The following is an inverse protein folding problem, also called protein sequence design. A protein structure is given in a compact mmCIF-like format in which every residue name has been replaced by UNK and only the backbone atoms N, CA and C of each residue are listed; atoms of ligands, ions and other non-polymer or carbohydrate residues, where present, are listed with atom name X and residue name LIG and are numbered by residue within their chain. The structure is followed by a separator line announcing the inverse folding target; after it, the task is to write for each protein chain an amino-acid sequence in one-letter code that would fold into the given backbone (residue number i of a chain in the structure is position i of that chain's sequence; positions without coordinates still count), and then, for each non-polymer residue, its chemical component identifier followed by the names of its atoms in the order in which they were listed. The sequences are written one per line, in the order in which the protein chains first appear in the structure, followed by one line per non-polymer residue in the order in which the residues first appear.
data_IF_714988369036
#
_entry.id   IF_714988369036
#
_cell.length_a   1.000
_cell.length_b   1.000
_cell.length_c   1.000
_cell.angle_alpha   90.00
_cell.angle_beta   90.00
_cell.angle_gamma   90.00
#
_symmetry.space_group_name_H-M   'P 1'
#
loop_
_entity.id
_entity.type
_entity.pdbx_description
1 polymer ?
#
# COMPACT_ATOMS: atom_id res chain seq x y z
N UNK A 1 14.44 -1.45 17.61
CA UNK A 1 13.93 -3.08 17.78
C UNK A 1 13.96 -3.73 16.49
N UNK A 2 14.58 -4.58 16.15
CA UNK A 2 14.53 -5.93 14.93
C UNK A 2 13.53 -6.92 15.35
N UNK A 3 12.26 -6.21 14.18
CA UNK A 3 11.67 -7.11 14.58
C UNK A 3 11.69 -8.91 13.89
N UNK A 4 11.97 -10.03 14.62
CA UNK A 4 11.77 -10.85 13.81
C UNK A 4 11.40 -11.38 13.72
N UNK A 5 10.27 -12.14 12.08
CA UNK A 5 9.90 -13.54 12.04
C UNK A 5 9.94 -14.63 12.67
N UNK A 6 9.26 -15.02 13.27
CA UNK A 6 9.66 -16.07 13.66
C UNK A 6 9.61 -17.40 12.65
N UNK A 7 10.75 -18.19 13.05
CA UNK A 7 10.88 -19.71 11.92
C UNK A 7 9.89 -20.92 12.17
N UNK A 8 8.80 -20.60 13.15
CA UNK A 8 7.92 -21.46 13.63
C UNK A 8 7.32 -21.30 14.35
N UNK A 9 5.56 -21.29 13.79
CA UNK A 9 4.61 -20.34 14.34
C UNK A 9 3.43 -20.18 13.14
N UNK A 10 2.25 -19.76 14.47
CA UNK A 10 0.84 -19.65 13.60
C UNK A 10 1.32 -18.79 12.01
N UNK A 11 0.40 -18.91 10.92
CA UNK A 11 1.06 -18.35 9.72
C UNK A 11 0.26 -16.86 10.33
N UNK A 12 -0.83 -16.61 10.71
CA UNK A 12 -1.03 -15.10 11.30
C UNK A 12 -0.26 -14.14 12.19
N UNK A 13 0.50 -15.23 12.93
CA UNK A 13 1.72 -14.39 13.68
C UNK A 13 2.79 -14.09 12.96
N UNK A 14 2.80 -15.30 11.90
CA UNK A 14 4.22 -14.75 10.97
C UNK A 14 4.28 -13.53 9.93
N UNK A 15 2.98 -13.79 9.85
CA UNK A 15 2.27 -12.68 8.70
C UNK A 15 2.05 -10.97 9.30
N UNK A 16 1.86 -10.96 10.33
CA UNK A 16 1.86 -9.83 11.31
C UNK A 16 3.50 -9.39 11.78
N UNK A 17 4.02 -9.96 12.20
CA UNK A 17 5.80 -10.12 11.99
C UNK A 17 6.53 -9.06 11.40
N UNK A 18 6.19 -10.26 9.92
CA UNK A 18 6.54 -9.93 8.65
C UNK A 18 6.28 -8.48 8.26
N UNK A 19 5.30 -7.52 8.43
CA UNK A 19 4.24 -6.69 7.81
C UNK A 19 4.79 -5.74 8.80
N UNK A 20 4.91 -5.67 10.15
CA UNK A 20 5.38 -5.01 11.19
C UNK A 20 7.17 -4.28 10.87
N UNK A 21 7.98 -5.78 10.68
CA UNK A 21 9.35 -6.35 10.14
C UNK A 21 9.32 -4.84 9.05
N UNK A 22 8.66 -5.06 7.94
CA UNK A 22 8.83 -4.24 6.47
C UNK A 22 8.39 -3.04 6.57
N UNK A 23 7.30 -2.21 7.80
CA UNK A 23 7.08 -1.10 8.19
C UNK A 23 7.80 -0.48 8.81
N UNK A 24 8.74 -1.39 9.78
CA UNK A 24 9.36 -0.73 9.59
C UNK A 24 10.95 -0.17 9.58
N UNK A 25 11.38 -1.49 8.40
CA UNK A 25 12.31 -0.45 7.69
C UNK A 25 12.27 0.61 6.53
N UNK A 26 10.74 0.14 6.03
CA UNK A 26 10.51 1.78 4.93
C UNK A 26 10.77 2.99 6.25
N UNK A 27 10.28 2.99 7.38
CA UNK A 27 9.71 4.13 8.09
C UNK A 27 11.29 4.53 8.51
N UNK A 28 12.24 2.97 8.72
CA UNK A 28 14.11 3.88 8.91
C UNK A 28 14.31 4.33 7.98
N UNK A 29 14.06 4.07 6.67
CA UNK A 29 14.63 4.72 5.32
C UNK A 29 14.49 5.93 4.91
N UNK A 30 12.88 6.43 5.40
CA UNK A 30 13.05 7.41 5.01
C UNK A 30 12.96 8.74 6.52
N UNK A 31 13.67 8.09 7.55
CA UNK A 31 13.82 9.12 8.95
C UNK A 31 15.10 9.79 8.26
N UNK A 32 14.56 11.18 9.32
CA UNK A 32 15.37 12.47 8.80
C UNK A 32 15.44 12.90 7.73
N UNK A 33 14.85 12.79 7.26
CA UNK A 33 14.41 13.52 5.88
C UNK A 33 13.41 14.27 6.02
N UNK A 34 13.52 15.51 5.34
CA UNK A 34 12.72 16.76 4.67
C UNK A 34 11.38 16.53 4.00
N UNK A 35 10.88 17.36 4.01
CA UNK A 35 9.64 17.19 3.00
C UNK A 35 9.88 17.41 1.63
N UNK A 36 10.83 17.88 1.25
CA UNK A 36 11.27 18.29 -0.29
C UNK A 36 11.63 17.23 -0.42
N UNK A 37 13.28 16.70 0.26
CA UNK A 37 13.86 15.40 -0.48
C UNK A 37 12.80 14.36 -0.28
N UNK A 38 11.93 13.83 0.61
CA UNK A 38 10.55 13.23 0.24
C UNK A 38 9.72 13.57 -0.86
N UNK A 39 9.56 14.38 -1.53
CA UNK A 39 9.14 14.92 -2.36
C UNK A 39 9.78 14.86 -4.18
N UNK A 40 11.12 14.97 -3.58
CA UNK A 40 11.99 15.29 -4.58
C UNK A 40 11.90 13.93 -6.04
N UNK A 41 11.49 13.99 -7.21
CA UNK A 41 11.44 12.66 -8.12
C UNK A 41 13.17 12.04 -8.17
N UNK A 42 13.19 10.89 -8.64
CA UNK A 42 13.98 9.88 -8.15
C UNK A 42 14.05 9.56 -9.81
N UNK A 43 13.05 9.29 -10.43
CA UNK A 43 12.58 8.99 -11.61
C UNK A 43 12.27 9.83 -12.49
N UNK A 44 12.08 9.25 -14.37
CA UNK A 44 11.56 10.10 -15.49
C UNK A 44 10.17 9.78 -14.91
N UNK A 45 9.40 8.61 -14.58
CA UNK A 45 8.16 8.47 -13.91
C UNK A 45 7.43 9.52 -13.10
N UNK A 46 8.65 10.38 -12.43
CA UNK A 46 8.04 11.08 -11.27
C UNK A 46 7.74 10.33 -9.65
N UNK A 47 8.31 9.24 -9.70
CA UNK A 47 8.41 7.95 -8.24
C UNK A 47 9.40 9.04 -7.54
N UNK A 48 8.72 9.36 -6.46
CA UNK A 48 9.36 9.78 -5.37
C UNK A 48 9.49 8.94 -3.78
N UNK A 49 9.97 9.71 -2.82
CA UNK A 49 10.00 8.55 -1.59
C UNK A 49 8.69 8.31 -0.73
N UNK A 50 7.83 9.63 -1.16
CA UNK A 50 6.77 9.70 -0.64
C UNK A 50 5.71 9.18 -0.87
N UNK A 51 5.60 9.31 -2.39
CA UNK A 51 4.90 8.32 -2.89
C UNK A 51 5.36 6.49 -3.48
N UNK A 52 6.08 6.03 -2.77
CA UNK A 52 6.61 5.24 -2.15
C UNK A 52 6.23 4.44 -1.41
N UNK A 53 6.19 5.48 -0.25
CA UNK A 53 5.52 5.11 1.38
C UNK A 53 3.45 5.37 1.27
N UNK A 54 3.06 5.89 0.43
CA UNK A 54 1.72 5.79 -0.03
C UNK A 54 1.30 5.10 -0.71
N UNK A 55 2.20 4.22 -1.74
CA UNK A 55 2.32 3.11 -2.56
C UNK A 55 1.65 1.80 -1.58
N UNK A 56 2.86 1.29 -0.66
CA UNK A 56 2.88 0.55 0.17
C UNK A 56 1.66 0.54 0.64
N UNK A 57 1.38 1.65 1.37
CA UNK A 57 -0.15 1.79 2.38
C UNK A 57 -1.20 1.66 1.91
N UNK A 58 -0.98 2.00 0.81
CA UNK A 58 -2.31 1.72 0.17
C UNK A 58 -2.70 0.37 -0.53
N UNK A 59 -1.53 -0.35 -1.02
CA UNK A 59 -1.33 -1.47 -1.16
C UNK A 59 -1.94 -2.32 -0.26
N UNK A 60 -1.13 -2.24 0.94
CA UNK A 60 -1.57 -3.06 2.10
C UNK A 60 -3.12 -2.95 2.92
N UNK A 61 -3.78 -1.61 2.69
CA UNK A 61 -5.09 -1.29 3.19
C UNK A 61 -5.97 -2.00 1.88
N UNK A 62 -5.96 -1.57 0.66
CA UNK A 62 -6.63 -2.62 -0.32
C UNK A 62 -6.67 -3.83 -0.54
N UNK A 63 -5.22 -4.42 -0.13
CA UNK A 63 -5.56 -6.11 -0.09
C UNK A 63 -5.98 -6.63 1.01
N UNK A 64 -5.90 -6.17 2.14
CA UNK A 64 -6.77 -6.83 3.86
C UNK A 64 -8.12 -6.81 3.43
N UNK A 65 -8.94 -5.01 3.05
CA UNK A 65 -10.08 -4.55 2.65
C UNK A 65 -10.27 -5.69 2.07
N UNK A 66 -9.86 -6.01 0.92
CA UNK A 66 -10.63 -6.77 -0.33
C UNK A 66 -10.66 -8.23 0.17
N UNK A 67 -9.29 -9.02 0.58
CA UNK A 67 -9.41 -10.00 1.21
C UNK A 67 -10.04 -10.35 2.30
N UNK A 68 -10.59 -9.85 3.33
CA UNK A 68 -11.40 -9.86 3.95
C UNK A 68 -12.76 -9.40 3.77
N UNK A 69 -13.03 -8.80 3.30
CA UNK A 69 -14.65 -8.64 2.48
C UNK A 69 -14.93 -7.07 3.29
N UNK A 70 -14.13 -6.24 3.23
CA UNK A 70 -14.22 -4.95 3.66
C UNK A 70 -14.17 -4.07 3.01
N UNK A 71 -14.85 -2.71 3.08
CA UNK A 71 -15.34 -1.36 2.33
C UNK A 71 -13.56 -1.02 2.36
N UNK A 72 -13.43 -0.68 1.44
CA UNK A 72 -12.46 0.03 1.08
C UNK A 72 -12.68 1.64 0.42
N UNK A 73 -12.10 2.69 1.43
CA UNK A 73 -12.44 3.98 0.69
C UNK A 73 -12.02 4.53 -0.45
N UNK A 74 -12.33 5.34 -1.14
CA UNK A 74 -11.25 5.63 -2.32
C UNK A 74 -10.24 6.15 -2.18
N UNK A 75 -9.30 5.35 -2.88
CA UNK A 75 -7.61 5.31 -2.83
C UNK A 75 -7.44 7.19 -2.73
N UNK A 76 -6.04 7.22 -2.82
CA UNK A 76 -5.88 8.55 -2.81
C UNK A 76 -4.55 8.76 -4.30
N UNK A 77 -5.25 7.91 -5.22
CA UNK A 77 -4.84 8.03 -6.75
C UNK A 77 -5.95 8.12 -7.65
N UNK A 78 -5.13 8.47 -8.86
CA UNK A 78 -6.19 8.32 -10.31
C UNK A 78 -5.54 7.48 -10.79
N UNK A 79 -7.00 6.32 -10.99
CA UNK A 79 -7.09 5.35 -11.98
C UNK A 79 -6.52 4.98 -12.96
N UNK A 80 -6.90 6.74 -13.14
CA UNK A 80 -6.66 6.07 -15.21
C UNK A 80 -5.01 6.51 -15.64
N UNK A 81 -3.92 7.33 -14.55
CA UNK A 81 -2.57 7.21 -14.50
C UNK A 81 -2.08 6.07 -13.42
N UNK A 82 -1.20 5.08 -14.46
CA UNK A 82 -0.97 4.32 -13.79
C UNK A 82 0.35 4.05 -12.79
N UNK A 83 1.05 5.38 -12.78
CA UNK A 83 2.06 6.17 -11.56
C UNK A 83 1.32 7.06 -10.83
N UNK A 84 -0.05 7.07 -10.43
CA UNK A 84 -0.12 8.25 -10.00
C UNK A 84 -0.01 7.56 -8.35
N UNK A 85 0.02 6.25 -8.27
CA UNK A 85 0.44 6.02 -6.91
C UNK A 85 1.49 6.08 -6.21
N UNK A 86 2.81 6.04 -6.99
CA UNK A 86 4.02 6.57 -7.01
C UNK A 86 4.35 8.37 -6.99
N UNK A 87 3.67 8.49 -7.22
CA UNK A 87 3.77 10.41 -7.03
C UNK A 87 3.10 10.90 -6.10
N UNK A 88 3.39 12.09 -5.40
CA UNK A 88 2.22 13.01 -5.07
C UNK A 88 2.24 14.25 -5.07
N UNK A 89 0.79 14.81 -5.23
CA UNK A 89 0.37 16.09 -5.87
C UNK A 89 0.77 17.15 -4.97
N UNK A 90 1.27 18.18 -5.41
CA UNK A 90 2.04 19.48 -4.52
C UNK A 90 0.69 20.14 -3.92
N UNK A 91 1.02 20.19 -2.60
CA UNK A 91 0.30 21.12 -1.92
C UNK A 91 -0.70 20.02 -1.01
N UNK A 92 -0.51 18.68 -1.03
CA UNK A 92 -1.05 17.76 -0.35
C UNK A 92 -0.22 17.14 1.18
N UNK A 93 -1.14 17.54 2.00
CA UNK A 93 -0.47 17.17 3.11
C UNK A 93 -0.27 15.63 3.52
N UNK A 94 0.89 15.11 4.13
CA UNK A 94 0.97 13.79 4.27
C UNK A 94 -0.44 12.75 5.25
N UNK A 95 -0.99 11.51 4.49
CA UNK A 95 -2.36 11.58 5.39
C UNK A 95 -2.01 10.93 6.38
N UNK A 96 -2.81 12.09 7.14
CA UNK A 96 -2.85 11.92 8.16
C UNK A 96 -3.81 10.64 8.87
N UNK A 97 -3.14 9.30 9.93
CA UNK A 97 -3.75 8.67 10.28
C UNK A 97 -5.51 9.19 11.24
N UNK A 98 -5.92 9.15 10.48
CA UNK A 98 -7.60 9.91 11.67
C UNK A 98 -8.05 8.02 12.14
N UNK A 99 -8.10 8.21 13.29
CA UNK A 99 -8.76 7.04 13.96
C UNK A 99 -10.12 7.06 13.39
N UNK A 100 -9.47 5.75 12.81
CA UNK A 100 -11.02 5.57 12.11
C UNK A 100 -11.56 4.76 13.38
N UNK A 101 -13.25 5.20 13.31
CA UNK A 101 -14.12 4.65 13.85
C UNK A 101 -14.68 3.28 13.75
N UNK A 102 -13.89 2.42 15.14
CA UNK A 102 -13.96 1.11 15.20
C UNK A 102 -15.54 0.62 15.39
N UNK A 103 -16.04 0.51 14.07
CA UNK A 103 -17.12 -0.06 13.89
C UNK A 103 -17.04 -1.59 13.62
N UNK A 104 -17.67 -2.47 14.47
CA UNK A 104 -18.25 -3.50 14.07
C UNK A 104 -19.25 -3.64 13.44
N UNK A 105 -18.99 -4.02 12.09
CA UNK A 105 -20.07 -4.20 10.89
C UNK A 105 -20.02 -5.19 10.88
N UNK A 106 -21.29 -5.71 10.44
CA UNK A 106 -21.53 -6.91 10.19
C UNK A 106 -20.80 -7.79 9.05
N UNK A 107 -20.59 -9.55 9.29
CA UNK A 107 -19.78 -9.70 8.34
C UNK A 107 -20.89 -10.09 6.64
N UNK A 108 -19.84 -9.40 5.53
CA UNK A 108 -20.63 -9.58 4.24
C UNK A 108 -20.93 -11.01 3.71
N UNK A 109 -22.10 -11.59 3.82
CA UNK A 109 -22.60 -12.87 2.79
C UNK A 109 -22.46 -12.87 2.02
N UNK A 110 -21.33 -12.60 1.59
CA UNK A 110 -21.28 -12.19 -0.38
C UNK A 110 -20.07 -11.95 -1.01
N UNK A 111 -19.61 -12.83 -2.26
CA UNK A 111 -18.61 -13.10 -3.28
C UNK A 111 -18.46 -11.79 -3.64
N UNK A 112 -17.57 -10.63 -3.13
CA UNK A 112 -17.10 -9.76 -3.75
C UNK A 112 -16.90 -9.21 -5.17
N UNK A 113 -17.33 -8.65 -5.89
CA UNK A 113 -17.02 -8.83 -7.48
C UNK A 113 -15.52 -8.66 -7.43
N UNK A 114 -14.58 -9.33 -7.61
CA UNK A 114 -13.03 -9.44 -8.11
C UNK A 114 -12.80 -7.60 -8.50
N UNK A 115 -12.31 -7.41 -7.81
CA UNK A 115 -11.93 -5.73 -8.22
C UNK A 115 -10.46 -5.50 -9.17
N UNK A 116 -10.03 -4.82 -9.88
CA UNK A 116 -9.41 -4.37 -10.93
C UNK A 116 -8.12 -4.98 -11.07
N UNK A 117 -7.42 -5.02 -9.94
CA UNK A 117 -6.16 -5.07 -9.97
C UNK A 117 -5.24 -6.18 -10.12
N UNK A 118 -5.79 -7.27 -11.19
CA UNK A 118 -5.19 -7.86 -12.05
C UNK A 118 -4.30 -7.13 -12.99
N UNK A 119 -3.49 -6.76 -12.76
CA UNK A 119 -1.66 -6.99 -14.22
C UNK A 119 -2.69 -7.17 -15.56
N UNK A 120 -3.32 -6.25 -16.25
CA UNK A 120 -3.51 -6.92 -17.65
C UNK A 120 -1.96 -7.59 -17.78
N UNK A 121 -2.26 -9.01 -18.13
CA UNK A 121 -0.97 -9.52 -19.12
C UNK A 121 -0.76 -8.76 -20.30
N UNK A 122 0.50 -8.56 -20.71
CA UNK A 122 0.73 -8.19 -21.97
C UNK A 122 0.10 -9.05 -23.01
N UNK A 123 -0.09 -8.64 -24.27
CA UNK A 123 -0.81 -9.24 -25.41
C UNK A 123 0.42 -9.41 -25.70
N UNK A 124 1.03 -11.04 -26.29
CA UNK A 124 2.51 -10.97 -27.68
C UNK A 124 3.51 -11.37 -26.77
N UNK A 125 3.37 -12.46 -26.68
CA UNK A 125 4.75 -13.29 -27.17
C UNK A 125 4.35 -14.92 -27.09
N UNK A 126 3.93 -15.46 -28.20
CA UNK A 126 4.12 -16.59 -28.83
C UNK A 126 5.08 -16.81 -29.47
N UNK A 127 5.86 -17.78 -28.99
CA UNK A 127 7.18 -18.36 -29.66
C UNK A 127 6.46 -18.52 -31.00
N UNK A 128 7.72 -18.68 -32.15
CA UNK A 128 7.98 -19.44 -33.26
C UNK A 128 9.16 -19.80 -32.82
#
# INVERSE_FOLDING_TARGET
MVIRVPFTGGEKESLQASLDRHREVVLWKVEGLDDEALRRPLTPSGTNLLGLVKHLAANEYGWFCETFGREVEPLPFDADDPEADLRVEPGRAPPTCSPSTRGRGPRPTGRSPRSGWRRRARPGSARR
#
